data_IF_677023838336
#
_entry.id   IF_677023838336
#
_cell.length_a   1.000
_cell.length_b   1.000
_cell.length_c   1.000
_cell.angle_alpha   90.00
_cell.angle_beta   90.00
_cell.angle_gamma   90.00
#
_symmetry.space_group_name_H-M   'P 1'
#
loop_
_entity.id
_entity.type
_entity.pdbx_description
1 polymer ?
#
# COMPACT_ATOMS: atom_id res chain seq x y z
N UNK A 1 -7.00 22.66 42.80
CA UNK A 1 -5.66 22.79 42.43
C UNK A 1 -5.94 22.19 41.05
N UNK A 2 -6.79 21.30 40.57
CA UNK A 2 -6.57 20.57 39.10
C UNK A 2 -6.69 21.90 38.63
N UNK A 3 -7.96 22.63 38.48
CA UNK A 3 -8.36 23.65 37.86
C UNK A 3 -7.35 24.90 37.32
N UNK A 4 -6.37 25.15 37.91
CA UNK A 4 -5.15 26.05 37.66
C UNK A 4 -4.29 25.18 37.36
N UNK A 5 -4.15 24.27 36.98
CA UNK A 5 -2.77 23.40 35.79
C UNK A 5 -3.57 23.85 34.35
N UNK A 6 -4.87 23.52 34.34
CA UNK A 6 -5.69 23.72 33.19
C UNK A 6 -5.57 24.70 32.15
N UNK A 7 -5.66 25.68 33.37
CA UNK A 7 -5.81 26.96 32.59
C UNK A 7 -4.62 27.87 32.58
N UNK A 8 -2.88 27.81 33.39
CA UNK A 8 -2.00 27.89 33.24
C UNK A 8 -1.16 26.78 31.93
N UNK A 9 -1.54 25.71 31.76
CA UNK A 9 -0.78 24.82 30.76
C UNK A 9 -1.61 24.47 29.28
N UNK A 10 -2.50 25.46 29.05
CA UNK A 10 -3.72 25.34 28.19
C UNK A 10 -3.18 25.33 26.81
N UNK A 11 -1.72 26.10 26.20
CA UNK A 11 -1.48 26.82 25.83
C UNK A 11 -0.43 25.12 24.95
N UNK A 12 0.09 24.75 26.29
CA UNK A 12 1.54 23.18 26.56
C UNK A 12 0.49 22.01 26.07
N UNK A 13 -0.58 21.81 26.43
CA UNK A 13 -1.89 20.53 26.69
C UNK A 13 -2.50 20.97 25.13
N UNK A 14 -2.83 22.20 24.58
CA UNK A 14 -2.87 22.41 23.12
C UNK A 14 -1.72 21.74 22.21
N UNK A 15 -0.92 22.10 22.25
CA UNK A 15 0.26 21.86 21.36
C UNK A 15 0.71 20.40 21.46
N UNK A 16 0.99 20.05 22.60
CA UNK A 16 1.14 18.42 22.97
C UNK A 16 0.01 17.48 22.11
N UNK A 17 -1.38 18.32 22.46
CA UNK A 17 -2.62 17.57 21.74
C UNK A 17 -1.99 17.56 19.69
N UNK A 18 -1.86 18.29 19.60
CA UNK A 18 -1.52 18.93 17.71
C UNK A 18 -0.23 18.01 17.90
N UNK A 19 1.01 17.76 18.17
CA UNK A 19 1.98 17.26 18.31
C UNK A 19 1.35 15.68 18.06
N UNK A 20 0.68 15.10 19.17
CA UNK A 20 0.02 13.77 19.05
C UNK A 20 -0.75 13.22 17.88
N UNK A 21 -1.68 14.31 17.58
CA UNK A 21 -2.80 13.93 16.03
C UNK A 21 -1.90 14.04 15.08
N UNK A 22 -0.91 15.17 14.83
CA UNK A 22 0.10 14.26 13.76
C UNK A 22 1.13 13.39 13.75
N UNK A 23 1.46 12.89 14.75
CA UNK A 23 2.41 11.41 15.01
C UNK A 23 1.42 10.53 15.02
N UNK A 24 0.03 10.44 15.20
CA UNK A 24 -0.83 9.41 15.05
C UNK A 24 -1.36 9.38 13.20
N UNK A 25 -1.53 10.46 12.79
CA UNK A 25 -1.61 10.46 11.70
C UNK A 25 -0.65 9.66 10.73
N UNK A 26 0.57 9.77 11.18
CA UNK A 26 1.91 9.29 10.56
C UNK A 26 2.04 7.47 10.59
N UNK A 27 1.21 7.15 12.10
CA UNK A 27 1.16 5.90 12.29
C UNK A 27 0.31 4.93 11.70
N UNK A 28 -1.11 5.81 11.12
CA UNK A 28 -2.06 5.16 10.47
C UNK A 28 -1.54 4.61 9.07
N UNK A 29 -0.43 5.78 8.12
CA UNK A 29 -0.49 5.55 7.33
C UNK A 29 0.74 4.78 7.03
N UNK A 30 1.46 4.60 8.40
CA UNK A 30 2.38 2.76 8.18
C UNK A 30 1.40 1.88 8.22
N UNK A 31 0.46 1.89 8.64
CA UNK A 31 -0.62 0.33 9.39
C UNK A 31 -1.21 0.19 7.83
N UNK A 32 -1.21 1.25 7.19
CA UNK A 32 -2.07 0.59 5.59
C UNK A 32 -0.59 0.41 4.83
N UNK A 33 0.04 -0.66 4.85
CA UNK A 33 0.96 -1.45 4.30
C UNK A 33 0.56 -1.43 3.15
N UNK A 34 0.90 -0.44 1.78
CA UNK A 34 0.80 -0.85 0.54
C UNK A 34 1.53 -2.08 0.50
N UNK A 35 1.14 -3.28 -0.02
CA UNK A 35 1.74 -4.32 -0.22
C UNK A 35 2.59 -3.87 -1.60
N UNK A 36 3.80 -3.92 -2.16
CA UNK A 36 4.47 -3.87 -2.91
C UNK A 36 5.66 -4.95 -3.34
N UNK A 37 5.73 -5.58 -4.40
CA UNK A 37 6.90 -6.44 -4.98
C UNK A 37 7.63 -5.59 -6.32
N UNK A 38 9.00 -6.14 -6.02
CA UNK A 38 9.99 -5.67 -6.63
C UNK A 38 10.13 -7.08 -7.64
N UNK A 39 9.86 -6.37 -9.11
CA UNK A 39 9.78 -7.15 -10.78
C UNK A 39 11.06 -6.96 -11.27
N UNK A 40 12.42 -7.88 -11.77
CA UNK A 40 13.00 -7.83 -12.59
C UNK A 40 12.75 -8.06 -14.26
N UNK A 41 12.39 -6.96 -14.65
CA UNK A 41 11.87 -7.38 -15.85
C UNK A 41 13.05 -7.99 -16.73
N UNK A 42 12.79 -9.41 -17.56
CA UNK A 42 13.67 -10.21 -18.53
C UNK A 42 13.36 -9.97 -20.03
N UNK A 43 14.55 -10.22 -20.84
CA UNK A 43 14.23 -9.77 -22.18
C UNK A 43 13.23 -10.33 -23.13
N UNK A 44 12.44 -9.33 -23.98
CA UNK A 44 11.55 -9.51 -24.49
C UNK A 44 9.95 -9.03 -23.51
N UNK A 45 10.11 -9.07 -22.03
CA UNK A 45 8.84 -8.20 -21.48
C UNK A 45 8.31 -6.89 -22.25
N UNK A 46 6.80 -6.50 -22.10
CA UNK A 46 6.91 -5.35 -22.38
C UNK A 46 6.12 -4.77 -20.64
N UNK A 47 5.64 -3.93 -20.63
CA UNK A 47 5.20 -2.84 -19.62
C UNK A 47 3.80 -3.36 -19.02
N UNK A 48 3.20 -3.17 -20.88
CA UNK A 48 1.93 -4.05 -20.98
C UNK A 48 1.94 -5.63 -20.56
N UNK A 49 2.39 -6.20 -21.41
CA UNK A 49 2.50 -7.79 -20.55
C UNK A 49 2.96 -7.76 -19.22
N UNK A 50 3.68 -7.61 -18.22
CA UNK A 50 3.65 -7.49 -16.72
C UNK A 50 2.42 -6.81 -16.53
N UNK A 51 1.58 -6.14 -16.52
CA UNK A 51 0.60 -5.21 -16.41
C UNK A 51 -0.62 -6.34 -16.81
N UNK A 52 -0.72 -6.72 -17.98
CA UNK A 52 -1.71 -8.00 -18.21
C UNK A 52 -1.53 -9.01 -17.16
N UNK A 53 -0.44 -9.42 -17.00
CA UNK A 53 -0.12 -10.92 -15.98
C UNK A 53 -1.00 -10.37 -14.58
N UNK A 54 -0.68 -8.93 -14.06
CA UNK A 54 -0.72 -8.54 -12.52
C UNK A 54 -2.05 -8.27 -12.79
N UNK A 55 -3.00 -8.08 -14.24
CA UNK A 55 -4.15 -7.99 -14.17
C UNK A 55 -5.35 -8.88 -13.58
N UNK A 56 -4.93 -10.12 -14.22
CA UNK A 56 -5.16 -11.37 -14.00
C UNK A 56 -5.18 -11.89 -12.76
N UNK A 57 -3.96 -11.51 -11.78
CA UNK A 57 -4.59 -11.14 -10.50
C UNK A 57 -5.07 -10.69 -9.52
N UNK A 58 -4.54 -9.47 -10.07
CA UNK A 58 -5.23 -8.34 -9.20
C UNK A 58 -6.52 -8.05 -9.70
N UNK A 59 -7.87 -7.67 -9.49
CA UNK A 59 -9.27 -7.54 -10.04
C UNK A 59 -8.89 -5.95 -10.31
N UNK A 60 -7.93 -5.76 -11.04
CA UNK A 60 -7.60 -3.92 -11.62
C UNK A 60 -6.85 -3.89 -13.14
N UNK A 61 -7.94 -3.31 -13.80
CA UNK A 61 -7.72 -2.88 -15.46
C UNK A 61 -6.11 -2.76 -15.54
N UNK A 62 -5.41 -3.61 -16.83
CA UNK A 62 -4.08 -3.18 -17.08
C UNK A 62 -3.79 -2.01 -17.35
N UNK A 63 -4.73 -0.93 -17.77
CA UNK A 63 -4.44 0.38 -17.91
C UNK A 63 -3.91 1.12 -16.31
N UNK A 64 -4.83 0.37 -15.44
CA UNK A 64 -4.60 1.00 -14.11
C UNK A 64 -3.42 0.74 -13.21
N UNK A 65 -3.09 -0.56 -13.63
CA UNK A 65 -1.40 -0.93 -13.39
C UNK A 65 -0.21 -0.38 -14.26
N UNK A 66 -0.58 -0.04 -15.48
CA UNK A 66 0.49 -0.19 -16.21
C UNK A 66 0.64 1.84 -15.66
N UNK A 67 -0.27 3.09 -15.42
CA UNK A 67 -0.19 3.41 -14.70
C UNK A 67 0.29 4.00 -13.34
N UNK A 68 -0.09 3.26 -12.33
CA UNK A 68 -0.09 3.21 -11.36
C UNK A 68 1.60 2.78 -11.20
N UNK A 69 2.25 1.90 -11.94
CA UNK A 69 4.00 1.00 -12.40
C UNK A 69 4.83 2.28 -12.56
N UNK A 70 4.37 3.23 -13.78
CA UNK A 70 4.97 4.16 -14.57
C UNK A 70 5.17 5.38 -13.23
N UNK A 71 3.57 5.48 -12.58
CA UNK A 71 3.63 6.72 -11.64
C UNK A 71 5.00 6.71 -10.13
N UNK A 72 4.53 5.11 -9.79
CA UNK A 72 5.57 4.46 -8.94
C UNK A 72 7.08 4.48 -9.33
N UNK A 73 7.55 4.23 -10.45
CA UNK A 73 9.14 4.12 -10.79
C UNK A 73 9.17 5.31 -11.62
N UNK A 74 8.65 6.22 -11.32
CA UNK A 74 8.86 7.28 -12.28
C UNK A 74 9.40 6.91 -13.60
N UNK A 75 8.87 6.46 -14.38
CA UNK A 75 9.08 5.85 -15.69
C UNK A 75 8.81 7.15 -16.58
N UNK A 76 9.56 7.72 -17.13
CA UNK A 76 9.47 8.71 -18.35
C UNK A 76 8.47 8.39 -19.55
N UNK A 77 8.46 7.04 -19.52
CA UNK A 77 7.65 6.54 -21.09
C UNK A 77 7.57 5.20 -20.41
N UNK A 78 6.14 4.28 -21.25
CA UNK A 78 6.15 3.17 -20.98
C UNK A 78 7.26 1.94 -21.39
N UNK A 79 7.84 2.51 -21.74
CA UNK A 79 9.51 2.03 -22.36
C UNK A 79 10.14 0.97 -20.82
N UNK A 80 10.71 -0.08 -20.62
CA UNK A 80 11.03 -0.70 -19.73
C UNK A 80 12.13 -1.44 -20.51
N UNK A 81 12.99 -1.53 -19.73
CA UNK A 81 14.84 -2.31 -20.26
C UNK A 81 14.61 -3.37 -19.05
N UNK A 82 15.34 -4.62 -20.01
CA UNK A 82 15.32 -5.66 -19.53
C UNK A 82 16.76 -5.77 -17.95
N UNK A 83 16.63 -6.05 -17.28
CA UNK A 83 17.38 -5.96 -16.17
C UNK A 83 16.96 -4.72 -15.12
N UNK A 84 16.16 -3.81 -15.41
CA UNK A 84 15.42 -2.71 -14.56
C UNK A 84 14.46 -3.68 -13.50
N UNK A 85 14.88 -3.07 -12.33
CA UNK A 85 13.75 -3.52 -11.46
C UNK A 85 12.73 -2.30 -11.31
N UNK A 86 11.30 -3.16 -11.42
CA UNK A 86 10.40 -2.30 -11.54
C UNK A 86 9.38 -2.69 -10.19
N UNK A 87 8.95 -1.60 -9.14
CA UNK A 87 8.25 -1.86 -7.94
C UNK A 87 6.68 -1.82 -8.61
N UNK A 88 6.17 -3.01 -8.69
CA UNK A 88 4.45 -3.45 -8.87
C UNK A 88 3.84 -3.56 -7.46
N UNK A 89 2.01 -2.81 -8.15
CA UNK A 89 1.70 -2.94 -6.64
C UNK A 89 1.79 -4.55 -6.07
N UNK A 90 1.78 -5.14 -5.13
CA UNK A 90 1.45 -6.13 -4.30
C UNK A 90 0.17 -6.75 -3.97
N UNK A 91 -0.06 -7.49 -3.95
CA UNK A 91 -1.30 -8.50 -3.73
C UNK A 91 -1.71 -7.93 -2.44
N UNK A 92 -2.65 -6.79 -2.50
CA UNK A 92 -3.77 -7.05 -0.97
C UNK A 92 -4.50 -7.82 -1.06
N UNK A 93 -3.83 -9.51 -1.06
CA UNK A 93 -4.62 -10.62 -0.36
C UNK A 93 -4.45 -9.81 1.02
N UNK A 94 -6.15 -9.36 1.16
CA UNK A 94 -6.18 -9.17 2.60
C UNK A 94 -6.35 -10.31 2.89
N UNK A 95 -5.43 -10.52 4.32
CA UNK A 95 -5.75 -11.43 5.43
C UNK A 95 -6.63 -11.93 5.97
N UNK A 96 -7.79 -11.45 5.19
CA UNK A 96 -9.06 -12.43 5.82
C UNK A 96 -8.59 -13.48 6.24
N UNK A 97 -8.85 -13.47 7.67
CA UNK A 97 -8.62 -14.36 8.80
C UNK A 97 -9.44 -15.81 7.90
N UNK A 98 -8.84 -16.64 7.20
CA UNK A 98 -9.06 -18.02 6.78
C UNK A 98 -8.75 -19.13 8.31
N UNK A 99 -8.75 -18.45 9.14
CA UNK A 99 -8.32 -19.58 10.48
C UNK A 99 -9.66 -19.98 11.18
N UNK A 100 -10.43 -19.47 11.09
CA UNK A 100 -11.92 -19.54 11.28
C UNK A 100 -13.26 -20.16 10.96
N UNK A 101 -13.32 -20.87 9.73
CA UNK A 101 -13.81 -21.85 9.54
C UNK A 101 -13.55 -23.38 8.79
N UNK A 102 -12.59 -23.58 8.78
CA UNK A 102 -12.22 -25.28 8.63
C UNK A 102 -13.59 -26.03 10.08
N UNK A 103 -15.06 -25.67 9.31
CA UNK A 103 -16.00 -26.46 9.98
C UNK A 103 -17.41 -26.78 8.56
N UNK A 104 -17.36 -27.50 8.48
CA UNK A 104 -18.43 -28.52 7.12
C UNK A 104 -18.36 -27.61 5.75
N UNK A 105 -17.94 -27.51 5.30
CA UNK A 105 -18.22 -28.38 3.73
C UNK A 105 -17.68 -29.14 3.01
N UNK A 106 -17.36 -30.31 3.42
CA UNK A 106 -16.65 -31.56 2.81
C UNK A 106 -17.22 -33.16 3.35
N UNK A 107 -18.50 -32.92 2.47
CA UNK A 107 -18.71 -34.52 2.44
C UNK A 107 -20.28 -34.39 1.72
N UNK A 108 -20.24 -35.01 0.60
CA UNK A 108 -21.39 -35.44 -0.36
C UNK A 108 -22.43 -34.28 -1.19
#
# INVERSE_FOLDING_TARGET
MLITIWRNYSYVILLMGLAVAMSSIALIKLGAGEAYHEVTVKEGDSLWKIAQELSEDHDMSTQAIVEWVTHKNNLATDIIKPGESLIIPGENRVLFNNADYELASGTE
#
